data_IF_281726058201
#
_entry.id   IF_281726058201
#
_cell.length_a   1.000
_cell.length_b   1.000
_cell.length_c   1.000
_cell.angle_alpha   90.00
_cell.angle_beta   90.00
_cell.angle_gamma   90.00
#
_symmetry.space_group_name_H-M   'P 1'
#
loop_
_entity.id
_entity.type
_entity.pdbx_description
1 polymer ?
#
# COMPACT_ATOMS: atom_id res chain seq x y z
N UNK A 1 7.26 0.84 -6.77
CA UNK A 1 7.70 1.84 -6.13
C UNK A 1 6.38 1.33 -5.12
N UNK A 2 5.33 1.10 -5.58
CA UNK A 2 4.22 0.88 -5.02
C UNK A 2 4.13 -0.33 -4.10
N UNK A 3 4.68 -1.45 -4.88
CA UNK A 3 5.07 -2.63 -4.20
C UNK A 3 5.56 -3.02 -2.86
N UNK A 4 6.67 -2.02 -3.44
CA UNK A 4 7.78 -2.06 -1.93
C UNK A 4 6.66 -0.73 -0.67
N UNK A 5 6.25 0.11 -1.27
CA UNK A 5 5.59 0.90 -0.06
C UNK A 5 4.57 0.04 0.81
N UNK A 6 3.79 -0.95 0.16
CA UNK A 6 2.79 -1.60 0.47
C UNK A 6 3.26 -3.01 1.32
N UNK A 7 3.97 -3.67 1.10
CA UNK A 7 5.08 -4.87 1.90
C UNK A 7 5.85 -3.70 2.79
N UNK A 8 6.46 -2.97 2.81
CA UNK A 8 6.78 -1.70 3.96
C UNK A 8 5.66 -1.89 5.20
N UNK A 9 4.54 -0.59 4.34
CA UNK A 9 3.18 -0.85 4.76
C UNK A 9 2.61 -2.11 5.81
N UNK A 10 2.59 -2.94 5.40
CA UNK A 10 1.94 -4.29 6.26
C UNK A 10 3.03 -4.65 6.93
N UNK A 11 4.13 -4.88 6.96
CA UNK A 11 5.07 -5.10 7.96
C UNK A 11 5.18 -4.24 9.71
N UNK A 12 5.12 -2.65 8.39
CA UNK A 12 5.06 -1.49 9.74
C UNK A 12 3.59 -1.73 10.62
N UNK A 13 2.46 -1.90 10.00
CA UNK A 13 1.04 -2.17 11.13
C UNK A 13 1.44 -3.67 11.52
N UNK A 14 1.99 -4.53 11.05
CA UNK A 14 1.68 -6.19 11.48
C UNK A 14 2.62 -6.00 12.97
N UNK A 15 3.84 -5.19 12.74
CA UNK A 15 4.86 -4.99 13.96
C UNK A 15 4.12 -4.29 15.16
N UNK A 16 3.36 -2.74 14.37
CA UNK A 16 2.85 -1.86 15.04
C UNK A 16 1.37 -2.66 16.23
N UNK A 17 0.78 -3.77 15.43
CA UNK A 17 0.00 -4.76 16.80
C UNK A 17 0.42 -5.87 17.44
N UNK A 18 1.36 -5.87 17.23
CA UNK A 18 2.50 -6.90 17.48
C UNK A 18 2.87 -6.25 19.29
N UNK A 19 3.38 -5.00 18.76
CA UNK A 19 3.69 -3.96 20.11
C UNK A 19 2.57 -3.52 20.91
N UNK A 20 1.28 -3.41 20.36
CA UNK A 20 -0.04 -3.11 21.32
C UNK A 20 -0.23 -4.44 21.87
N UNK A 21 -0.14 -5.64 21.31
CA UNK A 21 -0.64 -6.77 22.21
C UNK A 21 -0.10 -6.76 23.38
N UNK A 22 1.82 -6.60 23.32
CA UNK A 22 2.54 -6.50 24.53
C UNK A 22 2.57 -5.71 25.54
N UNK A 23 1.73 -4.43 24.71
CA UNK A 23 1.37 -3.56 26.17
C UNK A 23 -0.06 -3.70 26.37
N UNK A 24 -0.67 -4.56 25.68
CA UNK A 24 -2.29 -4.79 26.52
C UNK A 24 -1.45 -6.08 27.61
N UNK A 25 -0.67 -7.02 27.40
CA UNK A 25 -0.20 -7.92 28.26
C UNK A 25 0.44 -7.11 29.39
N UNK A 26 0.93 -6.47 29.16
CA UNK A 26 1.64 -5.93 30.13
C UNK A 26 0.50 -4.74 31.32
N UNK A 27 -0.39 -4.19 30.34
CA UNK A 27 -1.23 -3.60 31.16
C UNK A 27 -2.43 -4.35 32.61
N UNK A 28 -2.33 -5.41 30.96
CA UNK A 28 -3.54 -6.24 32.41
C UNK A 28 -2.56 -7.38 33.40
N UNK A 29 -1.16 -7.38 33.84
CA UNK A 29 -0.57 -7.69 34.26
C UNK A 29 -0.49 -6.94 35.70
N UNK A 30 -0.34 -5.45 35.38
CA UNK A 30 -0.55 -4.02 36.25
C UNK A 30 -1.45 -3.99 36.75
N UNK A 31 -3.23 -4.15 36.49
CA UNK A 31 -4.16 -4.08 36.66
C UNK A 31 -4.08 -4.95 37.80
N UNK A 32 -3.96 -6.30 37.89
CA UNK A 32 -4.09 -6.98 38.23
C UNK A 32 -2.87 -7.19 40.01
N UNK A 33 -1.91 -6.33 39.80
CA UNK A 33 -0.95 -5.69 40.94
C UNK A 33 -1.71 -4.97 41.10
N UNK A 34 -2.45 -3.66 40.97
CA UNK A 34 -3.11 -3.11 41.52
C UNK A 34 -4.46 -3.36 42.06
N UNK A 35 -5.09 -4.20 41.72
CA UNK A 35 -6.17 -5.30 42.20
C UNK A 35 -6.25 -5.85 43.55
N UNK A 36 -4.87 -6.17 43.64
CA UNK A 36 -4.56 -7.23 44.54
C UNK A 36 -4.31 -5.46 46.00
N UNK A 37 -3.73 -4.75 45.61
CA UNK A 37 -3.61 -3.54 46.41
C UNK A 37 -5.06 -2.67 46.71
N UNK A 38 -6.03 -2.62 45.98
CA UNK A 38 -7.26 -2.18 46.26
C UNK A 38 -8.04 -3.32 47.33
N UNK A 39 -7.97 -4.57 47.27
CA UNK A 39 -8.37 -5.36 48.26
C UNK A 39 -7.97 -5.32 49.37
N UNK A 40 -6.62 -5.15 49.16
CA UNK A 40 -5.37 -4.74 50.69
C UNK A 40 -6.50 -3.57 51.49
N UNK A 41 -6.52 -2.24 50.97
CA UNK A 41 -7.15 -1.05 51.41
C UNK A 41 -8.28 -1.36 51.94
N UNK A 42 -9.41 -2.07 50.74
CA UNK A 42 -10.70 -2.64 50.89
C UNK A 42 -10.66 -3.02 52.56
N UNK A 43 -9.75 -4.41 52.63
CA UNK A 43 -10.05 -4.89 53.99
C UNK A 43 -9.61 -4.15 55.44
N UNK A 44 -8.57 -3.27 54.89
CA UNK A 44 -8.12 -2.30 56.28
C UNK A 44 -9.36 -1.52 56.30
N UNK A 45 -9.84 -0.67 55.55
CA UNK A 45 -11.34 -0.28 55.34
C UNK A 45 -12.41 -0.70 56.27
N UNK A 46 -12.69 -1.92 55.93
CA UNK A 46 -13.49 -2.99 56.61
C UNK A 46 -13.56 -3.21 57.90
N UNK A 47 -12.08 -3.37 58.39
CA UNK A 47 -11.20 -3.42 60.03
C UNK A 47 -11.20 -2.25 60.54
N UNK A 48 -11.54 -1.14 60.04
CA UNK A 48 -11.43 0.15 60.94
C UNK A 48 -9.64 0.48 60.61
N UNK A 49 -8.80 0.07 60.32
CA UNK A 49 -7.60 0.23 60.13
C UNK A 49 -6.79 0.66 59.42
N UNK A 50 -7.73 1.71 58.46
CA UNK A 50 -6.89 2.36 57.65
C UNK A 50 -8.35 3.48 57.29
N UNK A 51 -8.58 4.90 56.74
CA UNK A 51 -9.17 5.96 56.54
C UNK A 51 -9.44 5.56 54.81
N UNK A 52 -10.05 5.68 54.32
CA UNK A 52 -11.43 5.68 53.12
C UNK A 52 -10.29 6.68 52.01
N UNK A 53 -9.49 7.05 51.80
CA UNK A 53 -8.41 8.01 51.06
C UNK A 53 -7.40 7.18 50.63
N UNK A 54 -7.06 6.42 51.31
CA UNK A 54 -5.86 5.25 49.79
C UNK A 54 -6.80 3.97 49.51
N UNK A 55 -7.97 3.93 49.60
CA UNK A 55 -8.79 2.91 49.36
C UNK A 55 -9.75 3.44 47.61
N UNK A 56 -10.18 4.67 47.83
CA UNK A 56 -10.65 5.29 46.90
C UNK A 56 -9.32 5.89 45.51
N UNK A 57 -8.27 6.13 46.34
CA UNK A 57 -6.84 6.35 45.71
C UNK A 57 -6.36 5.12 44.78
N UNK A 58 -6.38 3.43 45.17
CA UNK A 58 -6.40 2.63 44.61
C UNK A 58 -7.15 2.61 43.65
N UNK A 59 -8.41 2.76 44.14
CA UNK A 59 -9.75 2.55 42.90
C UNK A 59 -9.76 3.13 41.69
N UNK A 60 -9.33 4.77 41.92
CA UNK A 60 -9.01 5.57 40.85
C UNK A 60 -8.11 5.22 40.00
N UNK A 61 -7.14 4.59 40.14
CA UNK A 61 -5.49 3.95 39.93
C UNK A 61 -6.19 2.94 38.89
N UNK A 62 -7.05 1.47 39.53
CA UNK A 62 -7.60 0.35 38.56
C UNK A 62 -7.93 1.39 37.80
N UNK A 63 -9.34 1.85 37.89
CA UNK A 63 -10.16 2.71 36.58
C UNK A 63 -9.11 3.95 35.79
N UNK A 64 -7.83 4.10 36.23
CA UNK A 64 -7.28 5.07 35.14
C UNK A 64 -6.48 3.10 33.86
N UNK A 65 -6.12 2.42 34.88
CA UNK A 65 -5.45 1.34 34.02
C UNK A 65 -6.52 0.70 33.14
N UNK A 66 -7.53 0.55 33.62
CA UNK A 66 -8.61 0.32 32.59
C UNK A 66 -9.14 0.91 31.56
N UNK A 67 -9.29 1.92 32.06
CA UNK A 67 -9.28 2.90 30.70
C UNK A 67 -8.27 2.76 29.56
N UNK A 68 -6.59 2.62 30.03
CA UNK A 68 -5.57 2.38 29.31
C UNK A 68 -5.93 1.08 28.36
N UNK A 69 -5.88 -0.24 28.88
CA UNK A 69 -6.90 -1.68 28.48
C UNK A 69 -7.55 -1.07 27.30
N UNK A 70 -8.95 -0.58 27.79
CA UNK A 70 -9.54 -0.38 26.55
C UNK A 70 -9.11 0.59 25.27
N UNK A 71 -8.05 1.65 25.80
CA UNK A 71 -7.84 2.16 24.61
C UNK A 71 -7.09 1.14 23.62
N UNK A 72 -5.68 0.31 24.28
CA UNK A 72 -4.91 -0.22 23.56
C UNK A 72 -5.87 -1.55 22.65
N UNK A 73 -6.79 -2.18 23.72
CA UNK A 73 -7.98 -3.06 22.45
C UNK A 73 -8.53 -2.18 21.22
N UNK A 74 -8.93 -0.68 21.46
CA UNK A 74 -9.32 -0.21 20.60
C UNK A 74 -8.30 0.10 19.48
N UNK A 75 -7.04 0.52 19.74
CA UNK A 75 -6.07 0.48 18.88
C UNK A 75 -5.68 -1.01 17.86
N UNK A 76 -5.57 -2.09 18.63
CA UNK A 76 -5.59 -3.17 18.08
C UNK A 76 -7.05 -3.72 17.18
N UNK A 77 -7.54 -3.23 17.22
CA UNK A 77 -9.08 -3.32 16.49
C UNK A 77 -8.71 -2.20 15.34
N UNK A 78 -8.49 -1.45 15.76
CA UNK A 78 -8.11 0.10 14.15
C UNK A 78 -6.91 -0.59 13.15
N UNK A 79 -5.92 -0.94 14.42
CA UNK A 79 -5.00 -1.46 13.16
C UNK A 79 -5.13 -2.88 12.76
N UNK A 80 -5.89 -3.98 13.19
CA UNK A 80 -6.71 -4.64 12.33
C UNK A 80 -7.25 -4.57 11.18
N UNK A 81 -8.10 -3.47 11.38
CA UNK A 81 -9.06 -2.82 10.15
C UNK A 81 -7.97 -2.16 9.13
N UNK A 82 -7.50 -1.78 9.47
CA UNK A 82 -6.01 -0.83 8.79
C UNK A 82 -5.12 -1.39 7.93
N UNK A 83 -5.01 -2.93 8.76
CA UNK A 83 -4.38 -4.35 7.78
C UNK A 83 -5.17 -4.94 6.85
N UNK A 84 -6.43 -5.32 7.42
CA UNK A 84 -7.78 -5.66 5.99
C UNK A 84 -7.44 -5.32 4.76
N UNK A 85 -8.11 -4.01 5.16
CA UNK A 85 -8.12 -2.50 3.67
C UNK A 85 -6.50 -2.72 3.23
N UNK A 86 -5.71 -2.62 2.97
CA UNK A 86 -4.40 -2.81 3.09
C UNK A 86 -4.18 -4.03 2.11
N UNK A 87 -4.57 -5.23 2.73
CA UNK A 87 -4.40 -6.65 2.12
C UNK A 87 -5.77 -6.55 1.08
N UNK A 88 -6.54 -5.95 1.26
CA UNK A 88 -7.55 -6.21 0.66
C UNK A 88 -8.83 -7.48 0.60
N UNK A 89 -8.32 -7.97 2.44
CA UNK A 89 -9.57 -9.12 2.49
C UNK A 89 -11.01 -8.29 2.91
N UNK A 90 -11.53 -9.46 2.60
CA UNK A 90 -13.12 -9.52 2.78
C UNK A 90 -13.06 -9.55 4.97
N UNK A 91 -14.47 -9.09 4.86
CA UNK A 91 -14.70 -8.88 6.17
C UNK A 91 -14.33 -10.74 7.21
N UNK A 92 -14.68 -11.83 6.21
CA UNK A 92 -14.76 -13.16 6.73
C UNK A 92 -13.08 -13.43 6.60
N UNK A 93 -12.24 -12.85 5.85
CA UNK A 93 -11.50 -13.36 5.18
C UNK A 93 -10.22 -13.28 5.86
N UNK A 94 -9.87 -12.34 6.40
CA UNK A 94 -8.60 -12.27 7.32
C UNK A 94 -8.61 -12.72 8.41
N UNK A 95 -6.98 -13.56 8.32
CA UNK A 95 -6.64 -14.54 9.08
C UNK A 95 -6.19 -14.12 10.62
N UNK A 96 -6.24 -14.54 11.83
CA UNK A 96 -6.46 -14.20 12.94
C UNK A 96 -4.72 -14.24 13.20
N UNK A 97 -4.32 -13.07 13.97
CA UNK A 97 -2.96 -12.66 14.18
C UNK A 97 -3.00 -12.65 15.56
N UNK A 98 -2.39 -13.43 15.89
CA UNK A 98 -1.73 -14.11 17.59
C UNK A 98 -0.33 -13.25 18.20
N UNK A 99 -0.73 -12.75 19.15
CA UNK A 99 0.61 -12.07 20.06
C UNK A 99 1.78 -13.18 19.22
N UNK A 100 2.61 -12.44 19.39
CA UNK A 100 4.06 -13.36 19.06
C UNK A 100 5.22 -12.66 20.09
N UNK A 101 6.25 -13.20 20.43
CA UNK A 101 7.75 -12.41 20.43
C UNK A 101 7.87 -11.38 19.66
N UNK A 102 8.65 -10.31 19.85
CA UNK A 102 9.44 -8.99 19.19
C UNK A 102 10.12 -9.68 18.85
N UNK A 103 11.00 -9.34 17.64
CA UNK A 103 12.24 -9.90 17.01
C UNK A 103 13.38 -9.08 17.72
N UNK A 104 14.66 -8.73 18.19
CA UNK A 104 15.55 -8.05 18.36
C UNK A 104 15.83 -7.70 17.52
N UNK A 105 15.82 -6.60 16.70
CA UNK A 105 16.62 -5.53 15.89
C UNK A 105 17.90 -5.70 16.21
N UNK A 106 18.64 -6.32 14.83
CA UNK A 106 19.93 -6.21 14.20
C UNK A 106 19.83 -4.59 14.10
N UNK A 107 20.68 -3.52 14.59
CA UNK A 107 20.12 -2.59 14.10
C UNK A 107 22.04 -2.57 13.30
N UNK A 108 21.62 -1.86 11.90
CA UNK A 108 23.41 -1.75 11.73
C UNK A 108 23.04 -1.45 9.83
N UNK A 109 23.73 -0.22 9.23
CA UNK A 109 23.62 0.20 8.54
C UNK A 109 24.98 -0.63 7.30
N UNK A 110 24.27 -1.17 6.34
CA UNK A 110 25.12 -1.94 5.25
C UNK A 110 26.54 -0.93 5.41
N UNK A 111 27.74 -1.61 5.49
CA UNK A 111 29.03 -1.02 5.62
C UNK A 111 29.42 -0.29 4.13
N UNK A 112 28.92 -0.44 3.67
CA UNK A 112 28.96 -0.03 1.86
C UNK A 112 27.59 0.36 1.56
N UNK A 113 27.14 1.45 0.99
CA UNK A 113 25.79 2.18 0.36
C UNK A 113 26.73 2.24 -1.22
N UNK A 114 26.54 0.72 -1.93
CA UNK A 114 26.79 1.01 -3.20
C UNK A 114 26.24 1.50 -4.56
N UNK A 115 26.51 1.94 -5.63
CA UNK A 115 25.74 2.72 -6.76
C UNK A 115 24.69 1.78 -7.28
N UNK A 116 24.78 0.89 -7.20
CA UNK A 116 24.35 -0.59 -7.62
C UNK A 116 22.73 -0.66 -6.85
N UNK A 117 22.67 -0.31 -5.54
CA UNK A 117 21.06 0.34 -4.78
C UNK A 117 20.10 1.54 -5.68
N UNK A 118 20.92 2.48 -6.05
CA UNK A 118 20.72 3.01 -7.12
C UNK A 118 19.57 2.77 -8.23
N UNK A 119 20.71 1.88 -8.55
CA UNK A 119 19.83 1.26 -9.76
C UNK A 119 18.91 0.15 -9.61
N UNK A 120 18.70 -0.07 -8.39
CA UNK A 120 17.40 -1.11 -8.21
C UNK A 120 16.02 -0.47 -7.58
N UNK A 121 16.34 0.88 -7.29
CA UNK A 121 15.41 1.26 -7.40
C UNK A 121 14.43 1.61 -7.56
N UNK A 122 12.97 1.29 -7.65
CA UNK A 122 11.97 1.16 -9.00
C UNK A 122 11.54 2.56 -9.48
N UNK A 123 11.85 3.75 -7.96
CA UNK A 123 11.09 5.11 -8.19
C UNK A 123 12.27 5.65 -8.95
N UNK A 124 13.45 5.41 -9.24
CA UNK A 124 14.45 6.05 -9.40
C UNK A 124 14.31 5.69 -11.31
N UNK A 125 13.95 4.07 -11.71
CA UNK A 125 14.21 3.46 -12.85
C UNK A 125 12.86 4.31 -13.21
N UNK A 126 11.41 4.86 -12.76
CA UNK A 126 10.61 5.18 -13.62
C UNK A 126 10.94 6.13 -14.48
N UNK A 127 11.32 7.45 -13.16
CA UNK A 127 12.32 8.42 -13.71
C UNK A 127 12.81 8.85 -14.75
N UNK A 128 14.21 7.82 -15.15
CA UNK A 128 14.55 7.72 -15.94
C UNK A 128 14.00 7.34 -17.45
N UNK A 129 12.76 6.57 -17.71
CA UNK A 129 11.78 5.62 -18.19
C UNK A 129 11.35 6.94 -18.44
N UNK A 130 10.93 8.33 -18.23
CA UNK A 130 9.82 9.42 -18.05
C UNK A 130 11.25 10.88 -19.03
N UNK A 131 12.15 10.47 -18.16
CA UNK A 131 12.84 11.23 -19.38
C UNK A 131 13.52 10.73 -20.41
N UNK A 132 13.42 9.49 -20.75
CA UNK A 132 13.77 8.64 -22.00
C UNK A 132 12.32 8.86 -22.73
N UNK A 133 11.33 8.96 -22.60
CA UNK A 133 10.36 9.06 -23.14
C UNK A 133 10.11 10.78 -23.61
N UNK A 134 10.79 11.46 -23.35
CA UNK A 134 10.30 12.77 -23.60
C UNK A 134 11.35 13.13 -24.42
N UNK A 135 12.54 12.68 -24.48
CA UNK A 135 13.45 12.43 -25.44
C UNK A 135 13.09 11.83 -26.58
N UNK A 136 12.52 11.14 -26.49
CA UNK A 136 12.09 10.60 -27.92
C UNK A 136 10.95 11.39 -28.25
N UNK A 137 10.43 11.63 -27.82
CA UNK A 137 8.93 13.13 -28.29
C UNK A 137 9.80 14.12 -28.81
N UNK A 138 11.18 14.61 -28.19
CA UNK A 138 12.03 15.35 -28.93
C UNK A 138 12.31 15.12 -30.30
N UNK A 139 12.58 13.45 -30.80
CA UNK A 139 13.30 12.87 -31.87
C UNK A 139 11.92 13.01 -33.15
N UNK A 140 10.61 12.23 -32.07
CA UNK A 140 9.67 11.94 -32.69
C UNK A 140 9.00 13.73 -33.44
N UNK A 141 9.23 14.64 -33.06
CA UNK A 141 8.82 16.24 -33.04
C UNK A 141 10.15 16.91 -34.46
N UNK A 142 11.45 16.01 -34.25
CA UNK A 142 12.28 16.56 -35.36
C UNK A 142 12.15 15.62 -36.60
N UNK A 143 11.65 14.36 -36.62
CA UNK A 143 11.22 13.47 -37.08
C UNK A 143 10.27 14.38 -38.45
N UNK A 144 9.35 14.75 -37.65
CA UNK A 144 8.46 15.40 -38.61
C UNK A 144 8.86 16.59 -39.89
N UNK A 145 10.30 17.08 -39.56
CA UNK A 145 11.08 17.68 -40.70
C UNK A 145 11.20 17.05 -41.59
N UNK A 146 11.65 14.99 -41.65
CA UNK A 146 11.75 14.08 -42.59
C UNK A 146 10.34 14.10 -43.71
N UNK A 147 10.76 13.38 -44.66
CA UNK A 147 9.27 12.53 -45.24
C UNK A 147 9.11 11.86 -44.21
N UNK A 148 8.42 11.95 -44.77
CA UNK A 148 7.19 10.95 -44.32
C UNK A 148 6.34 9.79 -45.93
N UNK A 149 6.86 8.79 -45.29
CA UNK A 149 6.26 7.71 -46.29
C UNK A 149 4.78 6.64 -45.77
N UNK A 150 3.88 7.25 -46.10
CA UNK A 150 2.54 6.68 -46.22
C UNK A 150 2.80 5.14 -47.16
N UNK A 151 1.65 4.24 -46.91
CA UNK A 151 1.09 2.90 -47.66
C UNK A 151 -0.37 2.78 -47.27
N UNK A 152 -1.00 3.11 -48.41
CA UNK A 152 -2.61 2.63 -48.13
C UNK A 152 -2.78 1.24 -49.02
N UNK A 153 -3.28 0.07 -48.69
CA UNK A 153 -3.93 -0.66 -49.67
C UNK A 153 -5.53 -1.07 -49.65
N UNK A 154 -5.96 -1.21 -50.49
CA UNK A 154 -7.62 -1.64 -50.34
C UNK A 154 -7.88 -2.58 -51.11
N UNK A 155 -8.69 -3.79 -50.33
CA UNK A 155 -9.23 -4.71 -51.28
C UNK A 155 -10.59 -5.12 -50.98
N UNK A 156 -11.35 -5.34 -51.65
CA UNK A 156 -12.91 -5.26 -51.81
C UNK A 156 -13.84 -5.49 -52.78
N UNK A 157 -14.83 -5.34 -52.84
CA UNK A 157 -15.65 -5.81 -53.99
C UNK A 157 -16.52 -4.64 -54.06
N UNK A 158 -16.29 -4.02 -55.71
CA UNK A 158 -17.04 -3.06 -56.23
C UNK A 158 -17.96 -3.82 -57.58
N UNK A 159 -19.01 -3.46 -57.40
CA UNK A 159 -20.30 -4.05 -58.05
C UNK A 159 -21.35 -2.79 -58.39
N UNK A 160 -21.27 -2.43 -59.62
CA UNK A 160 -23.00 -1.61 -59.73
C UNK A 160 -24.29 -2.37 -59.70
N UNK A 161 -24.31 -3.90 -59.23
CA UNK A 161 -25.92 -4.51 -59.21
C UNK A 161 -25.28 -5.63 -58.49
N UNK A 162 -26.35 -6.32 -57.13
CA UNK A 162 -26.31 -6.98 -56.25
C UNK A 162 -25.66 -8.47 -56.38
N UNK A 163 -25.81 -8.65 -57.71
CA UNK A 163 -25.88 -10.39 -58.20
C UNK A 163 -24.42 -10.28 -59.04
N UNK A 164 -24.00 -9.45 -58.67
CA UNK A 164 -22.43 -9.49 -59.79
C UNK A 164 -21.64 -9.33 -58.44
N UNK A 165 -21.97 -8.76 -57.13
CA UNK A 165 -21.33 -8.52 -55.93
C UNK A 165 -20.06 -9.67 -55.71
N UNK A 166 -20.30 -11.07 -55.68
CA UNK A 166 -19.87 -12.21 -55.65
C UNK A 166 -19.07 -12.79 -56.45
N UNK A 167 -19.25 -11.91 -57.77
CA UNK A 167 -18.30 -12.82 -58.85
C UNK A 167 -16.56 -12.46 -58.73
N UNK A 168 -15.75 -13.08 -59.83
CA UNK A 168 -14.69 -13.16 -59.78
C UNK A 168 -14.06 -11.85 -60.34
N UNK A 169 -15.04 -11.10 -60.80
CA UNK A 169 -14.72 -9.97 -61.63
C UNK A 169 -15.07 -8.29 -60.87
N UNK A 170 -16.29 -8.74 -59.88
CA UNK A 170 -16.60 -7.60 -58.60
C UNK A 170 -15.17 -7.41 -57.67
N UNK A 171 -13.90 -8.27 -57.69
CA UNK A 171 -13.14 -8.11 -56.90
C UNK A 171 -12.06 -6.98 -57.41
N UNK A 172 -11.56 -5.98 -56.64
CA UNK A 172 -10.83 -5.12 -56.47
C UNK A 172 -9.75 -5.06 -55.45
N UNK A 173 -8.60 -4.47 -56.26
CA UNK A 173 -7.14 -4.35 -55.25
C UNK A 173 -6.93 -3.39 -55.68
N UNK A 174 -6.39 -2.32 -54.98
CA UNK A 174 -6.16 -1.05 -54.98
C UNK A 174 -4.30 -0.72 -53.73
N UNK A 175 -3.36 0.18 -54.56
CA UNK A 175 -2.24 0.30 -53.82
C UNK A 175 -1.80 1.54 -53.95
N UNK A 176 -1.68 2.29 -53.22
CA UNK A 176 -1.74 3.64 -53.19
C UNK A 176 -0.02 4.37 -51.94
N UNK A 177 0.58 4.03 -52.71
CA UNK A 177 2.09 4.97 -51.94
C UNK A 177 1.81 6.50 -52.09
N UNK A 178 2.03 6.87 -50.94
CA UNK A 178 2.25 8.42 -50.32
C UNK A 178 3.83 8.92 -49.84
N UNK A 179 3.70 10.15 -50.46
CA UNK A 179 5.67 10.64 -49.34
C UNK A 179 4.95 11.90 -49.46
N UNK A 180 4.91 12.32 -48.11
CA UNK A 180 5.28 13.76 -48.11
C UNK A 180 5.99 14.62 -47.27
N UNK A 181 6.61 15.81 -47.83
CA UNK A 181 7.51 16.41 -47.18
C UNK A 181 7.14 17.60 -46.60
N UNK A 182 7.48 18.13 -45.92
CA UNK A 182 6.49 19.91 -45.22
C UNK A 182 7.87 21.22 -45.79
N UNK A 183 7.57 21.67 -46.71
CA UNK A 183 8.64 22.63 -47.00
C UNK A 183 8.44 24.22 -45.90
N UNK A 184 7.08 24.41 -45.97
CA UNK A 184 6.67 25.71 -44.98
C UNK A 184 6.05 25.10 -43.83
N UNK A 185 6.19 25.57 -42.77
CA UNK A 185 5.05 25.08 -41.93
C UNK A 185 5.07 26.29 -40.50
N UNK A 186 4.12 27.42 -41.24
CA UNK A 186 3.81 28.70 -40.21
C UNK A 186 5.32 29.63 -40.36
#
# INVERSE_FOLDING_TARGET
AVELSLTTGVAQLYYSMQASYQMLDLLEQTRDVIDYAVKAHQSKVAHGLEAQVPFHGARAQILAVDKQIAAVKGQITETRESLRALIGAGASDMPEIKPVALPRVQTGIPATLSYELLARRPDLQAMRWYVQASLDQVDSARALFYPSFDIKAFFGLDAIHLDTLFKKTSRQFNFIPGLKLPLFDG
#
